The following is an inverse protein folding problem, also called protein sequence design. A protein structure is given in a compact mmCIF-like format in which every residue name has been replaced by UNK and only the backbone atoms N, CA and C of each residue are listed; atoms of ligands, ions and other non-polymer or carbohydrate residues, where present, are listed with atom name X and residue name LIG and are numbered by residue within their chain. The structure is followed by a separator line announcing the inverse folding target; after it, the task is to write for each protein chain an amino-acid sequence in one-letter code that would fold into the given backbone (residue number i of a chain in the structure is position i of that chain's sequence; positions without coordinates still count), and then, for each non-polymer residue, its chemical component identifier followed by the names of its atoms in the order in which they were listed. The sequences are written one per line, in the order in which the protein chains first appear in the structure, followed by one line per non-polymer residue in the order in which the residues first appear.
data_IF_437872320417
#
_entry.id   IF_437872320417
#
_cell.length_a   1.000
_cell.length_b   1.000
_cell.length_c   1.000
_cell.angle_alpha   90.00
_cell.angle_beta   90.00
_cell.angle_gamma   90.00
#
_symmetry.space_group_name_H-M   'P 1'
#
loop_
_entity.id
_entity.type
_entity.pdbx_description
1 polymer ?
#
# COMPACT_ATOMS: atom_id res chain seq x y z
N UNK A 1 24.31 -5.21 13.23
CA UNK A 1 22.46 -4.82 12.89
C UNK A 1 22.64 -5.16 11.71
N UNK A 2 21.38 -5.24 11.09
CA UNK A 2 21.23 -5.16 9.00
C UNK A 2 20.21 -4.05 9.25
N UNK A 3 20.48 -3.04 8.70
CA UNK A 3 19.15 -2.30 8.26
C UNK A 3 18.41 -2.72 7.22
N UNK A 4 17.59 -2.58 7.38
CA UNK A 4 15.92 -2.58 6.57
C UNK A 4 16.78 -1.47 5.43
N UNK A 5 16.46 -1.94 3.70
CA UNK A 5 16.80 -0.88 3.22
C UNK A 5 15.36 -0.89 2.34
N UNK A 6 14.81 0.56 1.55
CA UNK A 6 13.53 -0.14 0.76
C UNK A 6 14.31 0.45 -0.58
N UNK A 7 13.27 -0.08 -1.48
CA UNK A 7 13.56 0.38 -2.97
C UNK A 7 12.58 1.32 -3.23
N UNK A 8 11.65 1.43 -2.73
CA UNK A 8 10.38 2.13 -2.91
C UNK A 8 9.77 2.58 -1.56
N UNK A 9 8.90 3.93 -1.42
CA UNK A 9 8.36 4.62 -0.28
C UNK A 9 7.19 5.61 -0.93
N UNK A 10 6.07 5.40 -0.44
CA UNK A 10 5.16 6.04 -0.79
C UNK A 10 4.03 6.31 0.52
N UNK A 11 3.34 7.51 0.01
CA UNK A 11 2.16 7.77 1.12
C UNK A 11 1.12 8.15 0.01
N UNK A 12 -0.28 7.28 0.27
CA UNK A 12 -1.66 7.44 -0.69
C UNK A 12 -2.49 8.03 0.14
N UNK A 13 -3.29 8.99 0.06
CA UNK A 13 -4.15 9.18 0.13
C UNK A 13 -5.32 8.37 -0.34
N UNK A 14 -6.50 8.10 0.13
CA UNK A 14 -7.89 7.52 0.30
C UNK A 14 -8.92 8.48 0.99
N UNK A 15 -10.25 8.48 0.23
CA UNK A 15 -11.19 9.79 0.85
C UNK A 15 -11.99 8.65 2.47
N UNK A 16 -11.75 7.24 2.21
CA UNK A 16 -12.33 6.66 3.24
C UNK A 16 -11.60 5.15 3.56
N UNK A 17 -11.61 4.34 4.41
CA UNK A 17 -11.08 3.30 4.73
C UNK A 17 -11.96 2.04 3.67
N UNK A 18 -12.97 2.60 3.51
CA UNK A 18 -13.60 1.53 2.64
C UNK A 18 -13.61 1.60 1.53
N UNK A 19 -13.23 2.67 1.13
CA UNK A 19 -12.52 3.18 -0.78
C UNK A 19 -11.13 2.32 -0.35
N UNK A 20 -10.67 2.20 0.45
CA UNK A 20 -9.16 1.19 0.21
C UNK A 20 -9.15 -0.05 0.35
N UNK A 21 -10.33 -0.93 1.14
CA UNK A 21 -10.55 -1.94 1.42
C UNK A 21 -11.08 -2.62 0.09
N UNK A 22 -12.22 -1.92 -0.40
CA UNK A 22 -13.34 -2.07 -2.16
C UNK A 22 -11.92 -2.36 -2.52
N UNK A 23 -10.94 -1.52 -3.09
CA UNK A 23 -9.93 -2.31 -4.04
C UNK A 23 -9.42 -4.05 -3.96
N UNK A 24 -9.37 -4.41 -3.11
CA UNK A 24 -8.88 -5.92 -2.93
C UNK A 24 -10.19 -6.99 -3.74
N UNK A 25 -11.26 -6.32 -3.94
CA UNK A 25 -12.16 -7.18 -4.70
C UNK A 25 -11.92 -6.75 -6.35
N UNK A 26 -11.38 -5.42 -6.58
CA UNK A 26 -11.37 -4.42 -7.80
C UNK A 26 -10.96 -5.73 -8.80
N UNK A 27 -11.45 -5.90 -10.11
CA UNK A 27 -11.44 -6.92 -10.95
C UNK A 27 -10.54 -6.51 -11.72
N UNK A 28 -10.21 -5.26 -11.91
CA UNK A 28 -9.09 -4.59 -12.84
C UNK A 28 -7.76 -4.13 -12.19
N UNK A 29 -8.30 -4.02 -10.87
CA UNK A 29 -6.91 -3.94 -9.85
C UNK A 29 -5.81 -6.02 -9.84
N UNK A 30 -6.95 -6.68 -9.78
CA UNK A 30 -6.80 -7.88 -9.32
C UNK A 30 -6.23 -8.72 -10.66
N UNK A 31 -6.55 -8.48 -11.83
CA UNK A 31 -5.43 -8.68 -13.19
C UNK A 31 -4.48 -7.96 -13.56
N UNK A 32 -3.74 -7.33 -12.43
CA UNK A 32 -2.40 -6.87 -12.29
C UNK A 32 -1.74 -7.52 -10.95
N UNK A 33 -2.02 -8.48 -9.91
CA UNK A 33 -1.78 -8.34 -9.16
C UNK A 33 -0.43 -9.35 -9.25
N UNK A 34 -0.51 -10.33 -10.13
CA UNK A 34 0.97 -10.99 -10.25
C UNK A 34 2.02 -10.47 -10.64
N UNK A 35 1.91 -9.43 -11.42
CA UNK A 35 3.12 -8.42 -11.42
C UNK A 35 3.50 -7.97 -10.07
N UNK A 36 2.72 -7.08 -9.70
CA UNK A 36 3.29 -7.05 -7.76
C UNK A 36 3.87 -8.12 -7.33
N UNK A 37 3.30 -9.63 -7.15
CA UNK A 37 3.93 -10.58 -6.39
C UNK A 37 5.14 -10.82 -7.06
N UNK A 38 5.25 -10.51 -8.14
CA UNK A 38 6.50 -10.95 -8.83
C UNK A 38 8.09 -10.25 -8.50
N UNK A 39 7.61 -9.06 -8.39
CA UNK A 39 8.45 -7.78 -7.85
C UNK A 39 9.01 -7.61 -6.46
N UNK A 40 7.93 -7.71 -5.54
CA UNK A 40 8.01 -7.30 -4.37
C UNK A 40 8.62 -8.33 -3.22
N UNK A 41 9.76 -8.21 -2.88
CA UNK A 41 10.50 -9.42 -1.91
C UNK A 41 9.76 -9.04 -0.41
N UNK A 42 9.52 -8.02 0.09
CA UNK A 42 8.66 -7.64 1.39
C UNK A 42 7.82 -6.11 0.90
N UNK A 43 6.85 -6.01 1.96
CA UNK A 43 6.31 -4.90 2.09
C UNK A 43 5.72 -4.70 3.46
N UNK A 44 5.36 -3.68 3.44
CA UNK A 44 4.21 -2.75 4.58
C UNK A 44 3.53 -2.51 4.48
N UNK A 45 1.84 -2.43 4.59
CA UNK A 45 0.94 -1.33 4.46
C UNK A 45 0.63 -1.00 5.79
N UNK A 46 0.73 0.12 5.92
CA UNK A 46 0.34 1.21 7.01
C UNK A 46 -0.18 1.78 7.63
N UNK A 47 -1.61 1.38 7.86
CA UNK A 47 -2.83 2.76 7.55
C UNK A 47 -2.59 4.17 8.76
N UNK A 48 -2.49 5.22 8.08
CA UNK A 48 -2.43 6.40 8.90
C UNK A 48 -3.21 6.82 8.76
N UNK A 49 -3.90 8.04 10.11
CA UNK A 49 -4.87 8.89 9.89
C UNK A 49 -3.68 10.28 10.01
N UNK A 50 -4.75 10.99 9.83
CA UNK A 50 -3.86 12.52 9.35
C UNK A 50 -4.01 13.51 11.07
N UNK A 51 -2.71 13.18 11.65
CA UNK A 51 -2.44 14.24 12.91
C UNK A 51 -2.93 15.94 11.99
N UNK A 52 -3.72 16.64 13.12
CA UNK A 52 -3.46 17.78 12.62
C UNK A 52 -2.60 17.92 13.48
N UNK A 53 -1.37 19.20 12.93
CA UNK A 53 -0.63 20.08 13.61
C UNK A 53 -1.30 21.14 14.20
N UNK A 54 -0.30 21.57 15.83
CA UNK A 54 -0.99 22.90 16.16
C UNK A 54 -0.82 24.15 15.57
#
# INVERSE_FOLDING_TARGET
MRRLQWDLVMIVRHHSAETFLSFSTNQVYLAGLGHRVAAVLDSRLLPLTKLALP
#
